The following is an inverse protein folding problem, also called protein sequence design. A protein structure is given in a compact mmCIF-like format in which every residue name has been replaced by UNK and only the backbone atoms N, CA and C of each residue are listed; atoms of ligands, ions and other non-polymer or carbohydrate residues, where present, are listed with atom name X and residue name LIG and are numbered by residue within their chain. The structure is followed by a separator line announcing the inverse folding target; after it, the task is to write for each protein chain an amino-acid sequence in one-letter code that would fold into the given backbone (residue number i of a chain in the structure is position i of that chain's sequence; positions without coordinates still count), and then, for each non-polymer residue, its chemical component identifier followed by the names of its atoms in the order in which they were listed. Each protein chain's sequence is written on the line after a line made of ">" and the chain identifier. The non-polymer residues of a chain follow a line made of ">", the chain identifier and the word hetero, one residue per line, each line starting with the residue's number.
data_IF_836432213320
#
_entry.id   IF_836432213320
#
_cell.length_a   1.000
_cell.length_b   1.000
_cell.length_c   1.000
_cell.angle_alpha   90.00
_cell.angle_beta   90.00
_cell.angle_gamma   90.00
#
_symmetry.space_group_name_H-M   'P 1'
#
loop_
_entity.id
_entity.type
_entity.pdbx_description
1 polymer ?
#
# COMPACT_ATOMS: atom_id res chain seq x y z
N UNK A 1 7.61 10.71 -7.56
CA UNK A 1 6.16 10.16 -7.79
C UNK A 1 5.63 10.79 -9.64
N UNK A 2 4.75 10.10 -9.78
CA UNK A 2 4.10 10.24 -11.14
C UNK A 2 3.19 11.27 -10.81
N UNK A 3 2.86 12.10 -12.49
CA UNK A 3 1.85 13.00 -12.64
C UNK A 3 0.63 12.51 -12.31
N UNK A 4 -0.91 13.43 -11.95
CA UNK A 4 -2.01 13.00 -11.94
C UNK A 4 -2.44 12.07 -13.25
N UNK A 5 -2.54 10.90 -13.50
CA UNK A 5 -2.92 9.99 -14.53
C UNK A 5 -3.98 9.95 -14.40
N UNK A 6 -4.70 10.28 -15.86
CA UNK A 6 -5.84 10.07 -16.41
C UNK A 6 -6.76 8.47 -16.82
N UNK A 7 -5.63 7.18 -16.98
CA UNK A 7 -5.64 6.09 -16.77
C UNK A 7 -4.90 5.17 -16.75
N UNK A 8 -5.00 4.13 -16.24
CA UNK A 8 -3.64 3.21 -16.36
C UNK A 8 -2.79 2.74 -17.81
N UNK A 9 -2.73 2.95 -18.94
CA UNK A 9 -1.86 3.90 -19.62
C UNK A 9 -1.11 4.72 -19.72
N UNK A 10 -1.62 6.07 -19.16
CA UNK A 10 -0.92 7.05 -19.06
C UNK A 10 -0.02 6.94 -17.30
N UNK A 11 -0.33 6.49 -16.48
CA UNK A 11 0.39 5.77 -15.47
C UNK A 11 1.22 4.88 -15.72
N UNK A 12 1.23 3.87 -16.79
CA UNK A 12 2.17 3.29 -16.83
C UNK A 12 3.54 3.76 -17.76
N UNK A 13 3.08 5.20 -18.99
CA UNK A 13 3.92 5.38 -19.28
C UNK A 13 4.78 6.47 -18.89
N UNK A 14 4.23 6.97 -17.85
CA UNK A 14 4.41 8.12 -16.98
C UNK A 14 5.77 7.16 -15.55
N UNK A 15 5.53 5.79 -15.37
CA UNK A 15 6.09 5.13 -14.82
C UNK A 15 7.66 4.47 -16.05
N UNK A 16 7.12 4.60 -16.96
CA UNK A 16 8.40 4.01 -17.81
C UNK A 16 9.02 4.42 -17.86
N UNK A 17 8.90 6.12 -18.15
CA UNK A 17 9.39 7.48 -18.86
C UNK A 17 10.37 7.74 -16.86
N UNK A 18 10.21 7.67 -15.89
CA UNK A 18 10.41 7.90 -14.90
C UNK A 18 12.15 6.78 -14.89
N UNK A 19 11.54 5.47 -14.62
CA UNK A 19 12.41 4.59 -14.18
C UNK A 19 13.36 4.40 -15.17
N UNK A 20 13.12 4.92 -16.67
CA UNK A 20 14.18 4.99 -17.34
C UNK A 20 14.70 5.95 -18.00
N UNK A 21 14.40 7.09 -17.56
CA UNK A 21 15.21 8.34 -17.15
C UNK A 21 16.42 8.12 -16.20
N UNK A 22 15.64 8.00 -14.84
CA UNK A 22 16.32 7.73 -13.65
C UNK A 22 17.77 6.30 -14.09
N UNK A 23 17.32 5.68 -14.61
CA UNK A 23 18.45 4.15 -15.11
C UNK A 23 19.16 4.64 -16.07
N UNK A 24 19.26 5.92 -16.85
CA UNK A 24 20.06 6.77 -17.85
C UNK A 24 20.85 7.60 -17.04
N UNK A 25 20.65 8.30 -16.22
CA UNK A 25 21.71 9.11 -15.16
C UNK A 25 22.54 8.11 -14.37
N UNK A 26 21.74 7.22 -14.06
CA UNK A 26 22.30 6.36 -12.82
C UNK A 26 23.77 5.56 -13.76
N UNK A 27 23.63 5.14 -14.41
CA UNK A 27 24.15 4.72 -15.24
C UNK A 27 25.69 5.35 -16.02
N UNK A 28 25.37 6.58 -15.87
CA UNK A 28 26.67 7.95 -16.01
C UNK A 28 27.87 7.81 -14.91
N UNK A 29 27.07 7.44 -13.98
CA UNK A 29 27.73 7.07 -12.37
C UNK A 29 28.35 5.89 -11.78
N UNK A 30 28.26 4.78 -13.01
CA UNK A 30 28.49 3.38 -12.56
C UNK A 30 27.35 2.89 -11.30
N UNK A 31 26.01 3.59 -11.22
CA UNK A 31 25.53 3.24 -10.16
C UNK A 31 23.85 2.64 -10.98
N UNK A 32 23.34 1.35 -10.17
CA UNK A 32 22.22 0.93 -10.81
C UNK A 32 20.89 1.29 -9.74
N UNK A 33 19.60 0.99 -10.18
CA UNK A 33 18.51 0.96 -8.93
C UNK A 33 18.01 -0.40 -8.61
N UNK A 34 18.15 -0.93 -7.33
CA UNK A 34 17.04 -2.25 -6.85
C UNK A 34 15.83 -1.47 -6.18
N UNK A 35 14.88 -2.22 -6.67
CA UNK A 35 13.33 -2.26 -7.08
C UNK A 35 13.11 -2.81 -6.09
N UNK A 36 13.30 -2.70 -4.81
CA UNK A 36 12.91 -3.78 -2.90
C UNK A 36 12.41 -2.62 -2.22
N UNK A 37 11.65 -3.52 -0.93
CA UNK A 37 11.26 -2.76 -0.08
C UNK A 37 12.01 -2.50 1.31
N UNK A 38 13.52 -3.91 1.30
CA UNK A 38 14.22 -3.66 2.29
C UNK A 38 15.90 -4.18 1.43
N UNK A 39 16.68 -3.13 1.85
CA UNK A 39 17.98 -3.62 0.80
C UNK A 39 18.43 -4.98 1.70
N UNK A 40 18.58 -6.29 0.82
CA UNK A 40 18.76 -7.31 1.34
C UNK A 40 20.21 -7.79 2.45
N UNK A 41 20.95 -6.66 2.21
CA UNK A 41 22.12 -7.01 3.02
C UNK A 41 22.41 -5.71 3.39
N UNK A 42 21.84 -4.43 2.97
CA UNK A 42 22.82 -3.18 3.59
C UNK A 42 22.82 -2.77 5.66
N UNK A 43 23.64 -2.65 5.76
CA UNK A 43 23.39 -2.21 7.06
C UNK A 43 23.27 -0.94 7.72
N UNK A 44 22.07 -0.59 8.69
CA UNK A 44 20.97 0.69 8.61
C UNK A 44 22.03 1.51 9.64
N UNK A 45 23.04 1.14 10.43
CA UNK A 45 23.67 1.62 11.02
C UNK A 45 24.90 2.24 10.67
N UNK A 46 25.44 2.16 9.29
CA UNK A 46 26.50 2.47 8.81
C UNK A 46 26.14 4.05 7.75
N UNK A 47 24.20 3.44 7.49
CA UNK A 47 24.06 4.60 6.72
C UNK A 47 24.05 6.04 6.61
N UNK A 48 24.42 7.06 6.22
CA UNK A 48 24.90 8.75 6.60
C UNK A 48 23.31 9.02 6.48
N UNK A 49 23.22 9.77 7.33
CA UNK A 49 21.47 10.92 7.63
C UNK A 49 22.03 11.65 6.46
N UNK A 50 20.52 11.86 5.49
CA UNK A 50 20.20 13.23 4.72
C UNK A 50 20.37 14.02 5.47
N UNK A 51 21.49 14.88 5.07
CA UNK A 51 21.71 16.85 6.29
C UNK A 51 20.07 17.36 5.90
N UNK A 52 19.42 16.99 6.54
CA UNK A 52 17.87 17.90 6.02
C UNK A 52 17.31 17.75 7.69
N UNK A 53 17.07 19.06 8.17
CA UNK A 53 16.60 19.40 9.72
C UNK A 53 15.44 18.14 10.16
N UNK A 54 14.37 17.91 9.11
CA UNK A 54 13.23 16.73 9.56
C UNK A 54 13.63 15.90 9.82
N UNK A 55 14.73 14.95 8.97
CA UNK A 55 15.41 13.89 9.14
C UNK A 55 15.68 13.57 10.60
N UNK A 56 16.58 14.75 11.00
CA UNK A 56 17.33 15.15 12.40
C UNK A 56 16.04 15.23 13.51
N UNK A 57 14.91 15.94 13.23
CA UNK A 57 14.18 15.31 14.39
C UNK A 57 13.16 14.53 14.29
N UNK A 58 12.77 13.51 12.91
CA UNK A 58 12.40 12.52 13.02
C UNK A 58 13.44 11.23 14.33
N UNK A 59 14.78 10.95 13.35
CA UNK A 59 15.53 10.05 14.45
C UNK A 59 15.84 10.61 15.73
N UNK A 60 15.75 11.80 15.85
CA UNK A 60 15.55 12.04 17.51
C UNK A 60 14.11 11.75 18.22
N UNK A 61 12.74 11.91 17.58
CA UNK A 61 11.79 11.85 18.14
C UNK A 61 11.54 10.04 18.24
N UNK A 62 12.23 9.43 17.00
CA UNK A 62 11.77 8.08 17.48
C UNK A 62 12.71 6.59 17.68
N UNK A 63 13.98 8.07 17.61
CA UNK A 63 15.16 6.83 18.26
C UNK A 63 15.19 5.99 17.47
N UNK A 64 16.02 4.87 18.00
CA UNK A 64 16.44 3.19 17.05
C UNK A 64 15.11 2.71 16.00
N UNK A 65 14.15 3.23 16.07
CA UNK A 65 13.09 2.59 15.27
C UNK A 65 12.74 3.54 14.07
N UNK A 66 13.33 5.01 14.56
CA UNK A 66 13.39 5.69 13.08
C UNK A 66 14.84 5.85 12.70
N UNK A 67 15.48 5.26 13.00
CA UNK A 67 17.04 4.93 12.11
C UNK A 67 16.92 3.22 11.72
N UNK A 68 15.96 2.65 11.59
CA UNK A 68 15.58 1.67 10.97
C UNK A 68 14.78 2.12 9.53
N UNK A 69 14.54 3.08 9.73
CA UNK A 69 13.30 3.19 8.45
C UNK A 69 14.02 3.28 6.82
N UNK A 70 15.06 2.28 6.48
CA UNK A 70 15.66 2.41 5.28
C UNK A 70 14.72 1.44 4.56
N UNK A 71 13.57 1.79 4.36
CA UNK A 71 12.69 0.76 3.77
C UNK A 71 11.54 1.32 2.03
N UNK A 72 11.72 1.12 1.72
CA UNK A 72 10.44 1.40 0.23
C UNK A 72 9.35 1.06 0.47
N UNK A 73 8.53 1.82 0.18
CA UNK A 73 6.94 1.41 -0.35
C UNK A 73 6.16 1.97 -1.29
N UNK A 74 5.57 0.74 -2.21
CA UNK A 74 4.55 1.30 -3.32
C UNK A 74 3.49 2.19 -2.76
N UNK A 75 2.84 3.93 -3.17
CA UNK A 75 1.72 4.49 -2.87
C UNK A 75 1.44 4.49 -3.79
N UNK A 76 -0.25 4.48 -3.91
CA UNK A 76 -1.03 4.67 -4.69
C UNK A 76 -2.12 5.50 -4.15
N UNK A 77 -2.38 6.68 -5.12
CA UNK A 77 -3.23 7.46 -4.80
C UNK A 77 -4.43 7.71 -5.93
N UNK A 78 -5.92 7.36 -5.29
CA UNK A 78 -6.74 7.85 -5.96
C UNK A 78 -7.72 8.98 -5.88
N UNK A 79 -7.95 9.95 -7.19
CA UNK A 79 -8.55 10.92 -7.03
C UNK A 79 -10.35 10.71 -6.10
N UNK A 80 -10.31 10.89 -5.31
CA UNK A 80 -11.57 11.24 -4.53
C UNK A 80 -11.84 12.73 -3.97
N UNK A 81 -12.72 13.54 -4.43
CA UNK A 81 -12.49 14.80 -4.00
C UNK A 81 -13.89 14.72 -2.85
N UNK A 82 -14.83 14.07 -2.87
CA UNK A 82 -15.75 14.02 -1.53
C UNK A 82 -15.36 13.11 -0.68
N UNK A 83 -15.11 14.49 0.46
CA UNK A 83 -14.86 13.74 1.68
C UNK A 83 -15.42 13.03 2.62
N UNK A 84 -16.61 12.92 3.01
CA UNK A 84 -17.59 12.08 3.51
C UNK A 84 -17.24 10.02 2.61
N UNK A 85 -17.57 10.50 1.31
CA UNK A 85 -17.42 9.34 0.92
C UNK A 85 -15.88 8.56 0.45
N UNK A 86 -14.78 9.27 1.07
CA UNK A 86 -13.32 9.07 0.90
C UNK A 86 -13.38 8.71 2.69
N UNK A 87 -14.08 8.42 3.62
CA UNK A 87 -13.99 8.19 4.71
C UNK A 87 -14.73 6.89 4.50
N UNK A 88 -15.91 6.81 4.48
CA UNK A 88 -17.17 5.53 3.85
C UNK A 88 -16.18 4.87 2.61
N UNK A 89 -15.15 4.83 1.85
CA UNK A 89 -14.67 4.02 1.41
C UNK A 89 -13.19 3.89 2.02
N UNK A 90 -12.66 4.53 2.95
CA UNK A 90 -11.50 4.23 3.72
C UNK A 90 -11.90 2.91 4.52
N UNK A 91 -12.99 3.44 4.99
CA UNK A 91 -13.45 1.81 5.99
C UNK A 91 -13.65 0.69 5.33
N UNK A 92 -14.45 0.77 4.45
CA UNK A 92 -14.52 -0.22 3.65
C UNK A 92 -13.47 -1.28 2.79
N UNK A 93 -12.50 -0.05 2.18
CA UNK A 93 -11.28 -1.09 1.37
C UNK A 93 -10.54 -1.57 2.58
N UNK A 94 -10.21 -0.88 3.66
CA UNK A 94 -9.68 -1.84 4.61
C UNK A 94 -9.72 -3.26 4.27
N UNK A 95 -11.06 -4.00 4.45
CA UNK A 95 -10.69 -5.51 4.19
C UNK A 95 -9.85 -6.08 2.92
N UNK A 96 -9.32 -5.15 1.74
CA UNK A 96 -8.63 -5.44 0.60
C UNK A 96 -7.24 -5.14 0.75
N UNK A 97 -6.11 -4.49 2.08
CA UNK A 97 -5.01 -3.95 2.09
C UNK A 97 -4.29 -5.24 2.12
N UNK A 98 -4.50 -6.05 3.05
CA UNK A 98 -3.71 -7.87 2.72
C UNK A 98 -3.80 -8.65 1.24
N UNK A 99 -4.73 -8.33 0.76
CA UNK A 99 -4.96 -8.72 -0.75
C UNK A 99 -3.60 -8.24 -1.18
N UNK A 100 -3.58 -6.81 -1.51
CA UNK A 100 -2.99 -6.61 -2.32
C UNK A 100 -1.45 -6.20 -1.84
N UNK A 101 -0.80 -6.26 -0.66
CA UNK A 101 0.25 -6.47 0.15
C UNK A 101 0.88 -7.88 0.07
N UNK A 102 -0.46 -8.54 -0.62
CA UNK A 102 0.26 -10.29 -0.82
C UNK A 102 1.22 -10.23 -2.20
N UNK A 103 0.09 -9.74 -2.71
CA UNK A 103 1.01 -9.27 -4.22
C UNK A 103 2.70 -8.19 -4.67
N UNK A 104 2.86 -7.78 -3.56
CA UNK A 104 3.45 -6.71 -3.57
C UNK A 104 4.79 -7.10 -2.76
N UNK A 105 5.16 -8.04 -2.12
CA UNK A 105 6.20 -8.74 -1.17
C UNK A 105 7.13 -9.02 -1.93
N UNK A 106 8.26 -7.80 -1.35
CA UNK A 106 9.95 -7.95 -2.15
C UNK A 106 10.94 -7.70 -1.13
N UNK A 107 10.43 -7.90 0.61
CA UNK A 107 11.36 -7.32 1.71
C UNK A 107 11.57 -8.25 2.32
N UNK A 108 11.60 -9.93 1.83
CA UNK A 108 12.51 -11.61 2.45
C UNK A 108 13.60 -11.13 3.56
N UNK A 109 14.49 -10.26 2.85
CA UNK A 109 16.05 -10.39 3.95
C UNK A 109 15.89 -9.01 4.48
N UNK A 110 16.53 -8.76 5.42
CA UNK A 110 17.08 -7.84 6.49
C UNK A 110 18.76 -8.13 7.33
N UNK A 111 20.04 -7.06 6.58
CA UNK A 111 20.84 -7.06 6.79
C UNK A 111 21.59 -8.61 6.84
N UNK A 112 21.56 -9.04 5.73
CA UNK A 112 21.92 -10.32 5.24
C UNK A 112 20.98 -11.74 5.44
N UNK A 113 20.28 -11.64 6.17
CA UNK A 113 19.13 -12.71 7.00
C UNK A 113 18.24 -13.10 5.90
N UNK A 114 17.78 -14.04 6.19
CA UNK A 114 16.23 -14.42 5.66
C UNK A 114 15.46 -14.22 6.93
N UNK A 115 14.87 -13.27 7.04
CA UNK A 115 13.66 -13.21 7.97
C UNK A 115 12.40 -14.10 8.40
N UNK A 116 12.13 -14.66 7.16
CA UNK A 116 10.61 -15.74 7.62
C UNK A 116 9.90 -15.04 6.81
N UNK A 117 9.65 -13.92 6.76
CA UNK A 117 8.31 -12.72 6.18
C UNK A 117 8.24 -12.52 4.79
N UNK A 118 7.93 -12.42 3.77
CA UNK A 118 7.56 -12.11 2.27
C UNK A 118 8.15 -10.39 2.24
N UNK A 119 7.05 -10.00 3.23
CA UNK A 119 7.04 -8.20 3.10
C UNK A 119 7.88 -7.74 5.17
N UNK A 120 9.37 -8.01 4.83
CA UNK A 120 9.68 -7.45 6.27
C UNK A 120 9.63 -5.72 6.37
N UNK A 121 9.72 -5.32 5.29
CA UNK A 121 9.27 -3.95 5.26
C UNK A 121 7.98 -3.41 6.39
N UNK A 122 6.99 -4.53 6.57
CA UNK A 122 5.54 -4.28 7.19
C UNK A 122 5.92 -4.30 8.92
N UNK A 123 7.04 -5.31 8.96
CA UNK A 123 7.23 -5.32 10.23
C UNK A 123 8.17 -3.94 10.82
N UNK A 124 9.45 -3.50 10.17
CA UNK A 124 9.75 -2.73 10.12
C UNK A 124 8.83 -1.28 10.44
N UNK A 125 8.12 -0.79 9.67
CA UNK A 125 7.04 0.13 9.67
C UNK A 125 5.94 0.06 10.99
N UNK A 126 5.64 -1.11 11.40
CA UNK A 126 4.73 -1.37 13.05
C UNK A 126 5.10 -0.93 13.79
N UNK A 127 6.98 -0.90 13.92
CA UNK A 127 7.62 -0.49 15.05
C UNK A 127 7.66 0.84 15.29
N UNK A 128 6.86 1.58 14.27
CA UNK A 128 6.78 3.17 14.68
C UNK A 128 5.00 3.23 15.47
N UNK A 129 4.66 4.35 16.35
CA UNK A 129 3.55 4.73 16.82
C UNK A 129 2.90 5.19 15.18
N UNK A 130 1.08 4.88 15.21
CA UNK A 130 -0.01 5.27 14.38
C UNK A 130 0.23 4.78 13.04
N UNK A 131 0.32 3.46 13.00
CA UNK A 131 0.63 2.27 11.44
C UNK A 131 -0.45 1.24 11.68
N UNK A 132 -0.23 1.09 10.80
CA UNK A 132 -0.65 -0.27 10.50
C UNK A 132 -2.23 0.26 9.81
N UNK A 133 -3.76 -0.74 10.13
CA UNK A 133 -4.99 -0.38 9.88
C UNK A 133 -4.92 0.82 10.04
N UNK A 134 -6.13 1.50 9.41
CA UNK A 134 -6.60 2.90 9.61
C UNK A 134 -8.19 2.36 10.89
N UNK A 135 -8.21 3.76 11.76
CA UNK A 135 -10.00 4.06 12.10
C UNK A 135 -10.39 3.73 11.52
N UNK A 136 -11.98 3.14 11.78
CA UNK A 136 -13.16 3.75 11.17
C UNK A 136 -13.69 4.83 11.93
N UNK A 137 -14.58 5.51 10.96
CA UNK A 137 -14.98 6.90 11.40
C UNK A 137 -16.61 7.07 11.03
N UNK A 138 -17.61 7.02 11.28
CA UNK A 138 -18.93 7.07 10.81
C UNK A 138 -18.77 8.44 9.51
N UNK A 139 -18.03 9.42 9.74
CA UNK A 139 -18.27 11.12 8.87
C UNK A 139 -16.68 11.74 8.95
N UNK A 140 -16.68 12.33 8.00
CA UNK A 140 -15.53 13.00 7.77
C UNK A 140 -15.53 14.15 9.18
N UNK A 141 -16.54 14.99 9.60
CA UNK A 141 -16.00 15.79 10.63
C UNK A 141 -15.89 14.98 12.36
N UNK A 142 -16.03 13.18 12.30
CA UNK A 142 -15.38 12.44 13.29
C UNK A 142 -14.00 12.23 13.11
N UNK A 143 -13.61 12.20 11.50
CA UNK A 143 -12.10 12.16 11.55
C UNK A 143 -11.19 12.99 12.10
N UNK A 144 -11.89 14.32 11.02
CA UNK A 144 -11.73 16.10 11.51
C UNK A 144 -11.72 16.02 13.22
N UNK A 145 -12.04 15.79 13.97
CA UNK A 145 -12.29 15.63 15.61
C UNK A 145 -10.96 14.76 15.72
N UNK A 146 -11.01 13.58 15.35
CA UNK A 146 -9.83 12.69 15.90
C UNK A 146 -8.47 13.30 15.44
N UNK A 147 -8.82 13.56 14.30
CA UNK A 147 -6.95 14.14 14.19
C UNK A 147 -6.89 15.88 14.43
N UNK A 148 -7.71 16.83 15.10
CA UNK A 148 -7.95 17.55 15.86
C UNK A 148 -7.20 17.45 17.49
N UNK A 149 -7.66 16.44 17.95
CA UNK A 149 -7.28 16.00 19.79
C UNK A 149 -6.08 15.66 19.51
N UNK A 150 -5.16 15.00 18.27
CA UNK A 150 -3.99 14.75 18.21
C UNK A 150 -3.28 16.18 17.69
N UNK A 151 -3.68 16.90 17.00
CA UNK A 151 -2.71 18.15 16.80
C UNK A 151 -2.89 19.10 18.24
N UNK A 152 -3.98 19.15 18.79
CA UNK A 152 -3.96 19.92 20.20
C UNK A 152 -3.48 19.22 21.53
N UNK A 153 -3.18 18.00 21.12
CA UNK A 153 -2.40 17.48 22.26
C UNK A 153 -1.26 17.58 21.95
N UNK A 154 -0.10 18.46 21.00
CA UNK A 154 1.06 18.06 20.77
C UNK A 154 1.44 17.19 20.41
N UNK A 155 0.78 15.66 20.50
CA UNK A 155 1.58 14.43 20.15
C UNK A 155 1.80 14.39 18.26
N UNK A 156 1.21 15.18 17.53
CA UNK A 156 1.14 14.93 16.42
C UNK A 156 1.37 16.95 15.75
N UNK A 157 2.81 16.70 15.28
CA UNK A 157 2.72 18.17 14.57
C UNK A 157 2.32 18.46 13.22
N UNK A 158 2.03 17.18 12.35
CA UNK A 158 1.76 17.10 11.23
C UNK A 158 0.59 16.04 10.54
N UNK A 159 -0.45 16.26 10.30
CA UNK A 159 -1.67 14.91 9.88
C UNK A 159 -0.89 14.05 8.94
N UNK A 160 0.62 14.16 8.33
CA UNK A 160 1.10 13.37 7.78
C UNK A 160 2.33 12.46 7.95
N UNK A 161 2.04 12.47 9.20
CA UNK A 161 2.71 11.50 10.07
C UNK A 161 1.44 10.52 10.41
N UNK A 162 0.14 10.57 10.44
CA UNK A 162 -0.26 9.31 10.81
C UNK A 162 -0.15 8.03 9.99
N UNK A 163 0.50 7.40 10.05
CA UNK A 163 0.99 6.49 8.96
C UNK A 163 0.69 4.90 9.05
N UNK A 164 -0.94 5.19 8.64
CA UNK A 164 -1.63 4.01 8.06
C UNK A 164 -1.28 3.43 6.76
N UNK A 165 -1.95 2.29 6.95
CA UNK A 165 -1.79 1.74 4.91
C UNK A 165 -2.76 1.88 4.75
N UNK A 166 -3.94 2.79 4.60
CA UNK A 166 -4.94 3.21 3.89
C UNK A 166 -5.35 4.49 4.67
N UNK A 167 -5.23 5.83 3.58
CA UNK A 167 -5.37 7.11 4.42
C UNK A 167 -6.42 8.21 3.51
N UNK A 168 -7.18 8.97 3.82
CA UNK A 168 -7.13 10.26 3.06
C UNK A 168 -5.58 11.03 3.12
N UNK A 169 -5.26 11.44 2.37
CA UNK A 169 -4.29 12.36 2.06
C UNK A 169 -4.25 14.11 2.45
N UNK A 170 -3.40 14.32 3.19
CA UNK A 170 -3.65 15.87 4.02
C UNK A 170 -3.77 16.71 2.62
N UNK A 171 -3.13 16.71 2.00
CA UNK A 171 -2.75 17.76 0.11
C UNK A 171 -3.36 17.37 -0.15
N UNK A 172 -3.86 16.15 -0.71
CA UNK A 172 -4.74 15.73 -2.28
C UNK A 172 -5.71 15.07 -1.62
N UNK A 173 -6.77 15.87 -2.80
CA UNK A 173 -7.85 15.07 -2.34
C UNK A 173 -8.22 13.66 -2.85
N UNK A 174 -7.45 12.83 -2.11
CA UNK A 174 -7.33 11.30 -2.55
C UNK A 174 -6.99 10.71 -1.30
N UNK A 175 -7.25 9.28 -1.94
CA UNK A 175 -7.30 8.23 -0.71
C UNK A 175 -6.01 7.10 -1.30
N UNK A 176 -5.34 7.42 -0.43
CA UNK A 176 -3.59 7.31 -0.66
C UNK A 176 -3.40 5.54 0.09
N UNK A 177 -3.27 4.61 -0.78
CA UNK A 177 -2.76 3.22 0.09
C UNK A 177 -1.32 3.27 0.17
N UNK A 178 -0.93 2.56 1.30
CA UNK A 178 0.57 2.39 1.55
C UNK A 178 0.78 0.84 2.01
N UNK A 179 0.09 0.10 1.90
CA UNK A 179 0.84 -1.13 2.77
C UNK A 179 2.00 -1.60 1.64
N UNK A 180 1.57 -1.79 0.11
CA UNK A 180 2.15 -2.31 -0.94
C UNK A 180 3.65 -1.74 -0.22
N UNK A 181 4.45 -3.14 -0.46
CA UNK A 181 6.12 -3.13 -0.76
C UNK A 181 5.96 -2.63 -2.05
N UNK A 182 7.18 -2.30 -2.31
CA UNK A 182 7.97 -2.36 -4.04
C UNK A 182 7.75 -2.40 -4.42
N UNK A 183 6.91 -3.05 -5.86
CA UNK A 183 6.90 -4.28 -6.93
C UNK A 183 8.61 -4.27 -7.44
N UNK A 184 8.98 -4.62 -8.07
CA UNK A 184 10.33 -5.18 -8.40
C UNK A 184 10.61 -5.08 -9.95
N UNK A 185 9.29 -5.97 -10.66
CA UNK A 185 8.76 -5.66 -11.70
C UNK A 185 7.73 -4.35 -12.12
N UNK A 186 7.54 -3.11 -12.79
CA UNK A 186 6.95 -2.33 -12.84
C UNK A 186 5.58 -2.94 -13.93
N UNK A 187 5.56 -3.83 -14.45
CA UNK A 187 4.25 -4.60 -14.68
C UNK A 187 3.30 -4.80 -13.77
N UNK A 188 3.67 -5.26 -12.38
CA UNK A 188 3.44 -5.63 -11.46
C UNK A 188 2.72 -4.83 -10.55
N UNK A 189 3.78 -3.78 -10.34
CA UNK A 189 2.93 -2.61 -9.77
C UNK A 189 2.10 -1.46 -10.52
N UNK A 190 1.56 -2.27 -11.98
CA UNK A 190 0.85 -1.42 -12.55
C UNK A 190 -0.23 -2.22 -12.65
N UNK A 191 -0.41 -3.65 -12.49
CA UNK A 191 -1.13 -4.35 -12.34
C UNK A 191 -2.12 -4.59 -10.60
N UNK A 192 -1.25 -4.12 -9.61
CA UNK A 192 -1.72 -3.63 -8.37
C UNK A 192 -2.55 -2.10 -8.48
N UNK A 193 -1.82 -1.13 -8.95
CA UNK A 193 -2.55 -0.12 -9.30
C UNK A 193 -3.89 0.40 -9.89
N UNK A 194 -3.87 -1.05 -10.84
CA UNK A 194 -5.60 -1.15 -11.68
C UNK A 194 -5.81 -1.71 -10.82
N UNK A 195 -6.02 -2.85 -10.12
CA UNK A 195 -6.56 -3.59 -9.25
C UNK A 195 -7.07 -2.61 -7.97
N UNK A 196 -6.07 -1.87 -7.33
CA UNK A 196 -6.51 -1.27 -6.53
C UNK A 196 -7.70 0.45 -6.98
N UNK A 197 -7.44 0.30 -8.21
CA UNK A 197 -8.32 1.76 -9.05
C UNK A 197 -9.88 0.90 -9.12
N UNK A 198 -9.64 -0.18 -9.34
CA UNK A 198 -10.76 -1.02 -9.87
C UNK A 198 -11.89 -1.11 -8.40
N UNK A 199 -10.87 -1.68 -7.08
CA UNK A 199 -11.71 -1.92 -6.30
C UNK A 199 -12.14 -0.48 -5.47
N UNK A 200 -11.91 0.64 -5.86
CA UNK A 200 -12.40 1.86 -5.11
C UNK A 200 -13.60 2.06 -6.38
N UNK A 201 -13.44 2.05 -7.34
CA UNK A 201 -14.90 1.97 -8.27
C UNK A 201 -15.61 1.12 -8.37
N UNK A 202 -15.17 0.20 -7.98
CA UNK A 202 -16.29 -1.02 -7.24
C UNK A 202 -17.35 -0.73 -6.63
N UNK A 203 -16.65 -0.53 -4.93
CA UNK A 203 -16.99 0.45 -4.36
C UNK A 203 -18.11 1.75 -4.04
N UNK A 204 -17.28 2.41 -5.02
CA UNK A 204 -18.02 3.80 -5.75
C UNK A 204 -19.58 3.54 -6.47
N UNK A 205 -19.59 1.89 -7.11
CA UNK A 205 -20.55 1.77 -8.37
C UNK A 205 -21.55 1.12 -7.03
N UNK A 206 -21.21 0.16 -6.02
CA UNK A 206 -21.93 -0.23 -5.52
C UNK A 206 -23.05 0.66 -4.80
N UNK A 207 -22.00 2.27 -3.89
CA UNK A 207 -22.72 3.13 -3.40
C UNK A 207 -24.19 3.24 -3.83
N UNK A 208 -23.78 3.71 -5.20
CA UNK A 208 -25.01 4.13 -6.20
C UNK A 208 -26.02 3.28 -6.64
N UNK A 209 -25.97 1.87 -6.14
CA UNK A 209 -26.62 0.81 -5.98
C UNK A 209 -27.81 0.42 -4.55
N UNK A 210 -27.16 1.75 -4.00
CA UNK A 210 -27.30 1.36 -2.05
C UNK A 210 -27.20 0.09 -1.82
N UNK A 211 -25.55 -0.20 -1.82
CA UNK A 211 -24.79 -1.18 -1.04
C UNK A 211 -23.74 -0.85 -0.73
N UNK A 212 -23.15 -1.63 0.34
CA UNK A 212 -22.19 -0.89 0.76
C UNK A 212 -21.00 -2.15 0.94
N UNK A 213 -19.66 -2.19 0.76
CA UNK A 213 -18.91 -3.56 1.22
C UNK A 213 -18.79 -3.58 2.60
N UNK A 214 -18.79 -4.91 3.04
CA UNK A 214 -19.01 -5.62 4.37
C UNK A 214 -17.77 -4.66 5.21
N UNK A 215 -17.97 -4.10 6.29
CA UNK A 215 -16.81 -3.72 7.10
C UNK A 215 -16.62 -5.07 8.10
N UNK A 216 -15.66 -5.51 8.24
CA UNK A 216 -15.07 -6.67 9.29
C UNK A 216 -14.18 -6.12 10.37
N UNK A 217 -13.74 -6.32 12.28
CA UNK A 217 -13.66 -6.39 12.81
C UNK A 217 -11.91 -6.51 12.31
N UNK A 218 -11.28 -4.86 13.00
CA UNK A 218 -9.48 -4.99 12.86
C UNK A 218 -8.97 -5.80 12.55
N UNK A 219 -9.38 -7.01 14.07
CA UNK A 219 -8.37 -7.52 14.60
C UNK A 219 -8.66 -8.82 13.29
N UNK A 220 -9.65 -9.11 12.98
CA UNK A 220 -9.92 -9.96 11.14
C UNK A 220 -8.88 -9.55 10.45
N UNK A 221 -8.87 -7.98 10.14
CA UNK A 221 -8.16 -7.74 8.72
C UNK A 221 -6.61 -8.09 9.33
N UNK A 222 -6.25 -7.27 10.71
CA UNK A 222 -5.06 -7.95 10.77
C UNK A 222 -4.28 -8.86 11.04
N UNK A 223 -4.89 -10.49 11.07
CA UNK A 223 -4.64 -11.63 11.26
C UNK A 223 -4.53 -12.22 9.40
N UNK A 224 -5.28 -11.27 8.57
CA UNK A 224 -4.90 -11.38 7.18
C UNK A 224 -3.91 -10.84 6.41
N UNK A 225 -3.25 -9.73 7.44
CA UNK A 225 -2.30 -8.67 7.18
C UNK A 225 -1.34 -9.83 7.53
N UNK A 226 -1.30 -9.93 8.54
CA UNK A 226 0.00 -11.10 9.04
C UNK A 226 0.43 -11.93 7.93
N UNK A 227 -0.96 -12.99 7.66
CA UNK A 227 -0.69 -13.99 7.08
C UNK A 227 0.14 -13.65 5.32
N UNK A 228 -0.43 -12.31 4.88
CA UNK A 228 0.11 -11.30 3.65
C UNK A 228 1.33 -11.25 4.14
N UNK A 229 1.69 -10.82 5.21
CA UNK A 229 3.14 -10.29 5.16
C UNK A 229 4.33 -11.30 5.22
N UNK A 230 3.66 -12.55 6.16
CA UNK A 230 4.53 -14.18 6.21
C UNK A 230 4.61 -14.62 5.34
N UNK A 231 3.83 -14.81 4.23
CA UNK A 231 3.50 -15.68 3.21
C UNK A 231 3.20 -15.49 2.02
N UNK A 232 2.67 -13.95 1.77
CA UNK A 232 2.72 -13.61 0.75
C UNK A 232 1.52 -14.50 -0.31
N UNK A 233 1.83 -14.58 -1.53
CA UNK A 233 0.58 -15.43 -2.15
C UNK A 233 0.83 -16.87 -2.10
N UNK A 234 2.16 -17.19 -1.42
CA UNK A 234 2.29 -18.52 -1.18
C UNK A 234 1.21 -19.50 -0.87
N UNK A 235 0.76 -19.07 0.70
CA UNK A 235 -0.62 -19.46 1.51
C UNK A 235 -1.60 -18.89 1.07
N UNK A 236 -2.76 -19.97 2.48
CA UNK A 236 -4.39 -18.94 2.27
C UNK A 236 -4.03 -17.46 3.30
N UNK A 237 -5.17 -16.41 2.67
CA UNK A 237 -5.75 -15.83 3.57
C UNK A 237 -7.23 -16.78 4.23
N UNK A 238 -7.84 -15.93 5.33
CA UNK A 238 -8.73 -16.30 5.54
C UNK A 238 -9.72 -15.28 4.54
N UNK A 239 -10.86 -16.37 3.68
CA UNK A 239 -12.31 -15.55 3.38
C UNK A 239 -13.03 -15.60 4.77
N UNK A 240 -13.65 -14.25 5.24
CA UNK A 240 -14.22 -14.42 6.09
C UNK A 240 -15.75 -14.60 5.80
N UNK A 241 -16.20 -14.31 5.05
CA UNK A 241 -17.16 -14.86 4.59
C UNK A 241 -17.65 -16.47 4.29
N UNK A 242 -16.80 -17.31 3.85
CA UNK A 242 -16.68 -19.07 4.07
C UNK A 242 -16.24 -18.80 5.67
N UNK A 243 -15.67 -18.34 6.18
CA UNK A 243 -14.90 -18.96 7.47
C UNK A 243 -13.80 -19.65 7.26
N UNK A 244 -12.89 -19.65 6.39
CA UNK A 244 -11.92 -20.57 6.03
C UNK A 244 -10.88 -20.18 5.94
N UNK A 245 -9.92 -20.69 5.78
CA UNK A 245 -8.69 -20.62 4.56
C UNK A 245 -8.74 -21.26 3.66
N UNK A 246 -8.76 -20.27 2.41
CA UNK A 246 -8.37 -20.62 1.14
C UNK A 246 -7.17 -20.13 0.37
N UNK A 247 -7.14 -20.63 -0.51
CA UNK A 247 -5.54 -20.42 -1.54
C UNK A 247 -5.48 -19.31 -1.87
N UNK A 248 -4.65 -18.43 -1.84
CA UNK A 248 -4.32 -16.94 -2.75
C UNK A 248 -4.95 -17.04 -4.07
N UNK A 249 -4.61 -18.12 -5.01
CA UNK A 249 -4.76 -18.40 -6.06
C UNK A 249 -6.14 -18.12 -6.34
N UNK A 250 -7.20 -18.75 -5.33
CA UNK A 250 -7.98 -18.25 -5.70
C UNK A 250 -9.17 -17.38 -6.15
N UNK A 251 -8.23 -16.45 -4.39
CA UNK A 251 -8.99 -15.40 -3.95
C UNK A 251 -8.47 -14.48 -4.64
N UNK A 252 -7.76 -14.36 -5.74
CA UNK A 252 -7.03 -13.21 -6.28
C UNK A 252 -8.03 -13.92 -7.66
N UNK A 253 -8.18 -15.03 -8.15
CA UNK A 253 -9.24 -15.67 -9.15
C UNK A 253 -10.80 -14.23 -8.74
N UNK A 254 -11.28 -14.54 -7.47
CA UNK A 254 -12.25 -14.00 -7.06
C UNK A 254 -12.14 -12.45 -6.92
N UNK A 255 -10.89 -12.13 -6.48
CA UNK A 255 -11.41 -10.79 -6.39
C UNK A 255 -10.83 -9.88 -8.38
N UNK A 256 -10.02 -10.78 -9.45
CA UNK A 256 -10.17 -10.29 -10.69
C UNK A 256 -11.69 -10.51 -10.99
N UNK A 257 -12.91 -11.56 -10.77
CA UNK A 257 -14.09 -11.69 -11.32
C UNK A 257 -15.02 -10.74 -10.37
N UNK A 258 -14.85 -9.96 -8.97
CA UNK A 258 -15.40 -9.33 -8.64
C UNK A 258 -15.18 -8.08 -9.17
N UNK A 259 -14.37 -7.44 -9.15
CA UNK A 259 -14.03 -6.20 -10.40
C UNK A 259 -13.90 -6.09 -11.68
N UNK A 260 -14.41 -7.00 -12.56
CA UNK A 260 -14.63 -7.42 -13.83
C UNK A 260 -15.48 -6.22 -14.60
N UNK A 261 -16.37 -5.64 -13.85
CA UNK A 261 -17.10 -5.01 -14.58
C UNK A 261 -16.71 -3.88 -14.36
N UNK A 262 -15.84 -3.13 -13.41
CA UNK A 262 -15.12 -1.92 -13.05
C UNK A 262 -14.04 -2.02 -13.95
N UNK A 263 -13.29 -3.04 -14.15
CA UNK A 263 -12.05 -2.97 -15.08
C UNK A 263 -12.06 -3.12 -16.68
N UNK A 264 -13.20 -3.60 -17.08
CA UNK A 264 -14.02 -2.97 -18.35
C UNK A 264 -14.35 -1.51 -18.44
N UNK A 265 -14.65 -1.19 -17.60
CA UNK A 265 -15.32 0.80 -17.85
C UNK A 265 -14.24 1.20 -17.76
N UNK A 266 -12.87 0.83 -16.51
CA UNK A 266 -12.07 1.65 -16.57
C UNK A 266 -10.74 1.03 -17.90
N UNK A 267 -11.11 0.66 -18.38
CA UNK A 267 -10.11 -0.28 -20.05
C UNK A 267 -9.15 -0.68 -19.86
N UNK A 268 -9.31 -1.23 -18.18
CA UNK A 268 -8.06 -2.06 -17.40
C UNK A 268 -7.71 -3.09 -17.43
N UNK A 269 -8.37 -4.39 -17.86
CA UNK A 269 -8.93 -6.07 -17.74
C UNK A 269 -7.81 -6.57 -18.23
N UNK A 270 -6.69 -6.14 -18.83
CA UNK A 270 -5.69 -6.67 -19.26
C UNK A 270 -4.02 -6.58 -18.05
N UNK A 271 -4.66 -5.79 -17.34
CA UNK A 271 -3.70 -5.12 -16.52
C UNK A 271 -4.10 -5.79 -14.88
N UNK A 272 -5.80 -5.87 -14.67
CA UNK A 272 -5.66 -6.94 -13.88
C UNK A 272 -5.72 -8.48 -13.89
N UNK A 273 -6.01 -8.86 -15.63
CA UNK A 273 -5.99 -10.37 -15.22
C UNK A 273 -4.50 -10.40 -15.54
N UNK A 274 -3.50 -9.83 -15.50
CA UNK A 274 -1.89 -9.65 -15.07
C UNK A 274 -2.04 -10.30 -13.77
N UNK A 275 -2.31 -10.04 -12.93
CA UNK A 275 -2.60 -10.25 -11.42
C UNK A 275 -2.23 -11.85 -11.54
N UNK A 276 -2.81 -13.00 -11.92
CA UNK A 276 -3.01 -14.55 -12.23
C UNK A 276 -1.42 -15.06 -12.25
N UNK A 277 -0.53 -13.35 -13.22
CA UNK A 277 0.80 -13.73 -13.50
C UNK A 277 1.92 -13.97 -12.11
N UNK A 278 1.69 -12.67 -11.32
CA UNK A 278 1.97 -12.21 -10.21
C UNK A 278 1.68 -14.00 -9.17
N UNK A 279 0.53 -14.64 -8.93
CA UNK A 279 0.15 -15.88 -8.66
C UNK A 279 1.01 -16.95 -8.96
N UNK A 280 1.41 -16.92 -10.28
CA UNK A 280 2.09 -18.00 -11.19
C UNK A 280 3.66 -18.12 -10.73
N UNK A 281 4.35 -16.70 -10.74
CA UNK A 281 5.89 -16.49 -11.13
C UNK A 281 6.45 -15.97 -9.76
N UNK A 282 5.51 -15.59 -8.35
CA UNK A 282 5.91 -14.95 -7.16
C UNK A 282 6.02 -13.08 -7.69
N UNK A 283 6.48 -12.81 -6.79
CA UNK A 283 6.71 -11.03 -6.19
C UNK A 283 8.44 -11.00 -6.28
#
# INVERSE_FOLDING_TARGET
>A
GTKVCNSIKDLKDNLIFLRSNVGKILQKYDLEFLAVSTHPFSDWGTQKHTQKKRYFNLADKFQIVGRRLVISGMHIHVGIPDNELKIDLMNQISYFLPHLLALSTSSPFWRGELTGLKSYRVSIFDELPRTGLPEQFDSYDEYKRHVKILLNSGILDDPSTIWWDLRPNVKFPTLEMRICDTCTSLNDAISIAALYLCIIHMACRLRRENKRWRIYSKMLINENRWRAQRYGIEKSLVDFGKSKLVSYNKLADELIDLVKKDAKILNCESEVKKIKNICKVGT
#
